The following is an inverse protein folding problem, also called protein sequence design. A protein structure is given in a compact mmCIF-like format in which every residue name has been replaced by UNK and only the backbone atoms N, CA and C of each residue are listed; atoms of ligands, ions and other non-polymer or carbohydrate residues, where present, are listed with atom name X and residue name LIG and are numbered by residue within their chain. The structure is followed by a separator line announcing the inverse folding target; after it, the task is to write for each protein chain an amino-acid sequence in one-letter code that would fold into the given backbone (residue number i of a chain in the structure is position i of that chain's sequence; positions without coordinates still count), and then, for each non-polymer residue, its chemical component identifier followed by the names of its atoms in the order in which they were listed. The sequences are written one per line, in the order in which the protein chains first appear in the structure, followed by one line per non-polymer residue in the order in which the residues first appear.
data_IF_932922399627
#
_entry.id   IF_932922399627
#
_cell.length_a   1.000
_cell.length_b   1.000
_cell.length_c   1.000
_cell.angle_alpha   90.00
_cell.angle_beta   90.00
_cell.angle_gamma   90.00
#
_symmetry.space_group_name_H-M   'P 1'
#
loop_
_entity.id
_entity.type
_entity.pdbx_description
1 polymer ?
#
# COMPACT_ATOMS: atom_id res chain seq x y z
N UNK A 1 29.12 64.01 -46.81
CA UNK A 1 29.62 64.64 -45.70
C UNK A 1 29.55 63.41 -44.72
N UNK A 2 30.75 63.00 -44.49
CA UNK A 2 30.92 63.24 -43.07
C UNK A 2 30.36 62.14 -42.56
N UNK A 3 30.45 61.64 -41.37
CA UNK A 3 31.96 60.98 -40.91
C UNK A 3 31.34 59.46 -40.16
N UNK A 4 31.86 58.12 -39.71
CA UNK A 4 32.66 58.40 -38.77
C UNK A 4 32.33 57.90 -37.24
N UNK A 5 32.93 56.41 -37.45
CA UNK A 5 32.57 55.94 -35.83
C UNK A 5 33.08 54.40 -35.82
N UNK A 6 34.58 54.51 -35.40
CA UNK A 6 35.56 53.43 -35.27
C UNK A 6 34.90 52.93 -34.05
N UNK A 7 35.67 51.84 -33.80
CA UNK A 7 35.30 50.87 -32.91
C UNK A 7 36.25 50.25 -32.30
N UNK A 8 36.63 50.08 -31.26
CA UNK A 8 37.54 48.78 -30.63
C UNK A 8 37.11 47.81 -30.45
N UNK A 9 37.96 47.01 -30.35
CA UNK A 9 37.87 45.39 -30.07
C UNK A 9 38.67 45.51 -28.73
N UNK A 10 37.66 45.14 -27.59
CA UNK A 10 38.41 44.83 -26.30
C UNK A 10 38.45 42.88 -26.09
N UNK A 11 39.79 42.87 -26.02
CA UNK A 11 40.18 41.36 -25.76
C UNK A 11 39.86 41.17 -24.05
N UNK A 12 39.30 40.45 -24.11
CA UNK A 12 39.20 39.99 -21.99
C UNK A 12 39.06 38.50 -22.44
N UNK A 13 40.08 37.67 -22.33
CA UNK A 13 40.25 37.16 -21.29
C UNK A 13 39.51 36.21 -20.23
N UNK A 14 39.70 34.78 -20.78
CA UNK A 14 39.91 33.27 -20.28
C UNK A 14 39.01 33.45 -18.90
N UNK A 15 37.75 33.57 -18.47
CA UNK A 15 37.48 33.02 -17.32
C UNK A 15 36.81 31.09 -17.47
N UNK A 16 37.61 29.89 -17.10
CA UNK A 16 36.79 28.62 -17.07
C UNK A 16 35.90 28.52 -16.19
N UNK A 17 35.17 27.53 -17.05
CA UNK A 17 34.08 27.57 -16.24
C UNK A 17 34.30 25.58 -15.71
N UNK A 18 34.40 26.10 -14.17
CA UNK A 18 34.74 25.07 -13.63
C UNK A 18 33.20 24.32 -13.16
N UNK A 19 33.11 23.02 -14.00
CA UNK A 19 31.82 22.66 -14.21
C UNK A 19 31.72 21.88 -13.07
N UNK A 20 31.43 22.19 -11.51
CA UNK A 20 31.45 21.75 -10.60
C UNK A 20 30.29 20.25 -10.40
N UNK A 21 30.62 19.17 -10.99
CA UNK A 21 30.10 17.95 -11.16
C UNK A 21 28.89 17.71 -9.55
N UNK A 22 28.25 18.05 -9.50
CA UNK A 22 26.86 18.73 -8.44
C UNK A 22 26.85 16.90 -8.46
N UNK A 23 27.24 16.07 -7.71
CA UNK A 23 26.99 14.42 -7.43
C UNK A 23 25.71 15.06 -7.00
N UNK A 24 24.50 14.57 -7.87
CA UNK A 24 23.30 14.83 -7.53
C UNK A 24 23.21 13.37 -5.98
N UNK A 25 22.44 14.48 -5.32
CA UNK A 25 21.96 14.21 -3.78
C UNK A 25 20.72 13.10 -4.44
N UNK A 26 20.60 11.95 -4.54
CA UNK A 26 18.89 11.22 -5.11
C UNK A 26 17.87 11.85 -4.12
N UNK A 27 17.71 12.51 -4.27
CA UNK A 27 15.93 13.82 -3.74
C UNK A 27 15.27 12.50 -4.06
N UNK A 28 14.77 11.58 -2.79
CA UNK A 28 13.42 10.78 -2.76
C UNK A 28 12.42 11.82 -3.23
N UNK A 29 12.20 11.90 -4.54
CA UNK A 29 10.88 12.80 -4.63
C UNK A 29 9.64 12.21 -4.16
N UNK A 30 9.24 12.95 -2.94
CA UNK A 30 7.89 12.60 -2.43
C UNK A 30 7.19 12.68 -3.34
N UNK A 31 6.12 11.23 -3.31
CA UNK A 31 5.50 11.27 -4.36
C UNK A 31 4.00 12.15 -4.08
N UNK A 32 3.76 13.05 -4.83
CA UNK A 32 2.56 13.60 -4.29
C UNK A 32 1.44 12.69 -4.87
N UNK A 33 0.59 12.16 -4.06
CA UNK A 33 -1.04 11.50 -4.69
C UNK A 33 -1.53 11.90 -5.56
N UNK A 34 -1.43 11.27 -6.37
CA UNK A 34 -2.60 11.77 -7.47
C UNK A 34 -4.14 12.03 -7.03
N UNK A 35 -4.33 10.64 -6.30
CA UNK A 35 -5.77 10.80 -5.60
C UNK A 35 -5.51 11.32 -4.28
N UNK A 36 -7.08 11.89 -3.71
CA UNK A 36 -7.18 12.44 -2.26
C UNK A 36 -6.76 10.91 -1.54
N UNK A 37 -5.38 11.03 -0.44
CA UNK A 37 -5.36 10.23 1.05
C UNK A 37 -6.86 10.20 1.58
N UNK A 38 -7.79 9.27 1.80
CA UNK A 38 -8.33 9.28 2.99
C UNK A 38 -7.84 10.68 3.98
N UNK A 39 -9.08 11.29 4.39
CA UNK A 39 -9.31 11.99 5.31
C UNK A 39 -8.60 11.72 6.86
N UNK A 40 -8.82 10.73 7.08
CA UNK A 40 -8.92 9.45 8.13
C UNK A 40 -8.04 8.69 7.97
N UNK A 41 -7.01 8.01 9.14
CA UNK A 41 -5.72 6.97 9.39
C UNK A 41 -6.47 5.87 8.64
N UNK A 42 -5.64 4.80 8.09
CA UNK A 42 -5.50 3.47 7.35
C UNK A 42 -6.46 2.94 8.03
N UNK A 43 -7.61 1.88 7.73
CA UNK A 43 -7.67 1.16 8.83
C UNK A 43 -6.78 -0.39 8.96
N UNK A 44 -6.15 -0.99 8.01
CA UNK A 44 -5.22 -1.83 8.01
C UNK A 44 -4.26 -1.65 6.92
N UNK A 45 -2.89 -2.65 7.36
CA UNK A 45 -1.85 -2.85 6.59
C UNK A 45 -2.72 -4.40 5.80
N UNK A 46 -1.57 -4.17 4.09
CA UNK A 46 -1.85 -5.38 3.79
C UNK A 46 -1.20 -5.94 2.74
N UNK A 47 -0.81 -7.20 2.58
CA UNK A 47 0.09 -7.48 1.19
C UNK A 47 -0.82 -7.82 0.08
N UNK A 48 -0.91 -7.26 -1.11
CA UNK A 48 -1.78 -6.99 -2.28
C UNK A 48 -0.99 -8.44 -3.07
N UNK A 49 -1.93 -9.11 -3.45
CA UNK A 49 -1.43 -10.17 -4.73
C UNK A 49 -2.38 -9.99 -5.58
N UNK A 50 -2.16 -9.04 -7.00
CA UNK A 50 -2.97 -8.93 -8.28
C UNK A 50 -3.03 -10.15 -9.11
N UNK A 51 -4.27 -10.38 -9.84
CA UNK A 51 -4.32 -11.83 -11.23
C UNK A 51 -3.90 -10.56 -12.19
N UNK A 52 -4.25 -11.58 -13.61
CA UNK A 52 -3.88 -11.14 -15.00
C UNK A 52 -5.36 -10.98 -15.55
N UNK A 53 -6.59 -10.61 -14.56
CA UNK A 53 -7.71 -10.23 -14.90
C UNK A 53 -8.02 -8.82 -15.23
N UNK A 54 -7.56 -7.99 -14.38
CA UNK A 54 -7.20 -6.36 -14.52
C UNK A 54 -6.49 -6.75 -16.09
N UNK A 55 -6.99 -5.37 -17.06
CA UNK A 55 -5.93 -4.74 -17.47
C UNK A 55 -5.23 -4.36 -17.56
N UNK A 56 -5.27 -3.07 -16.40
CA UNK A 56 -4.88 -1.84 -16.09
C UNK A 56 -4.41 -2.07 -14.59
N UNK A 57 -3.03 -1.14 -14.24
CA UNK A 57 -2.22 -1.23 -13.06
C UNK A 57 -3.24 -0.38 -12.23
N UNK A 58 -3.34 -0.90 -11.07
CA UNK A 58 -3.88 -0.60 -9.46
C UNK A 58 -3.24 0.78 -9.28
N UNK A 59 -3.93 1.76 -9.34
CA UNK A 59 -3.16 2.82 -8.70
C UNK A 59 -3.51 3.29 -6.79
N UNK A 60 -2.87 3.85 -6.45
CA UNK A 60 -3.11 4.71 -5.34
C UNK A 60 -4.51 5.47 -5.58
N UNK A 61 -5.74 5.31 -4.42
CA UNK A 61 -7.39 5.54 -4.74
C UNK A 61 -7.98 4.45 -5.27
N UNK A 62 -7.23 3.45 -5.63
CA UNK A 62 -7.70 2.10 -6.32
C UNK A 62 -9.18 1.94 -5.04
N UNK A 63 -10.55 1.65 -5.69
CA UNK A 63 -11.37 1.05 -4.86
C UNK A 63 -12.27 0.07 -5.41
N UNK A 64 -11.19 -1.48 -5.12
CA UNK A 64 -12.29 -2.56 -5.07
C UNK A 64 -13.14 -2.71 -4.09
N UNK A 65 -14.12 -3.78 -4.29
CA UNK A 65 -14.87 -4.29 -3.78
C UNK A 65 -14.19 -5.70 -2.77
N UNK A 66 -14.07 -5.52 -1.37
CA UNK A 66 -13.45 -6.88 -0.65
C UNK A 66 -14.63 -7.53 -0.40
N UNK A 67 -14.36 -9.12 -0.13
CA UNK A 67 -15.21 -9.64 0.56
C UNK A 67 -15.16 -9.89 1.79
N UNK A 68 -15.66 -9.74 3.12
CA UNK A 68 -14.69 -9.42 4.01
C UNK A 68 -15.42 -10.52 5.21
N UNK A 69 -16.46 -11.15 4.64
CA UNK A 69 -17.26 -12.19 5.06
C UNK A 69 -17.98 -13.22 3.58
N UNK A 70 -18.54 -13.94 4.11
CA UNK A 70 -19.46 -14.60 3.34
C UNK A 70 -20.69 -13.93 2.83
N UNK A 71 -20.93 -12.77 3.66
CA UNK A 71 -22.29 -11.66 3.82
C UNK A 71 -22.12 -10.50 3.63
N UNK A 72 -20.82 -9.76 3.55
CA UNK A 72 -20.69 -8.76 3.58
C UNK A 72 -19.28 -8.41 2.57
N UNK A 73 -20.04 -7.66 1.81
CA UNK A 73 -19.16 -7.26 0.45
C UNK A 73 -18.44 -5.41 1.22
N UNK A 74 -17.67 -4.81 0.94
CA UNK A 74 -17.48 -3.55 0.98
C UNK A 74 -16.45 -3.11 0.27
N UNK A 75 -15.95 -1.63 0.29
CA UNK A 75 -15.43 -0.81 -0.56
C UNK A 75 -14.22 -0.31 0.80
N UNK A 76 -13.13 -0.66 0.16
CA UNK A 76 -11.79 -0.39 0.64
C UNK A 76 -10.88 0.93 -0.29
N UNK A 77 -10.50 2.20 0.02
CA UNK A 77 -9.71 2.87 -0.87
C UNK A 77 -8.09 2.09 -0.60
N UNK A 78 -7.44 1.72 -1.69
CA UNK A 78 -5.99 1.17 -1.32
C UNK A 78 -4.88 2.45 -1.59
N UNK A 79 -3.88 2.17 -0.80
CA UNK A 79 -2.99 3.14 -1.42
C UNK A 79 -1.51 1.94 -0.89
N UNK A 80 -0.71 2.19 -2.21
CA UNK A 80 0.33 1.09 -1.86
C UNK A 80 2.01 1.96 -1.64
N UNK A 81 2.53 1.32 -0.91
CA UNK A 81 3.79 2.05 -0.85
C UNK A 81 4.64 1.59 -2.01
N UNK A 82 6.03 2.81 -1.83
CA UNK A 82 7.02 2.56 -2.63
C UNK A 82 6.78 2.57 -4.18
N UNK A 83 5.32 1.85 -4.60
CA UNK A 83 5.71 2.20 -5.88
C UNK A 83 3.99 2.78 -6.78
N UNK A 84 3.26 3.51 -5.93
CA UNK A 84 1.74 4.12 -6.11
C UNK A 84 1.40 3.32 -7.20
N UNK A 85 1.61 2.34 -8.04
CA UNK A 85 0.68 1.65 -9.01
C UNK A 85 1.04 0.08 -8.80
N UNK A 86 0.47 -0.47 -9.21
CA UNK A 86 0.73 -2.38 -9.26
C UNK A 86 0.30 -2.86 -10.64
N UNK A 87 0.85 -3.45 -11.26
CA UNK A 87 0.76 -3.87 -12.85
C UNK A 87 -0.25 -5.03 -12.37
N UNK A 88 -1.30 -5.46 -13.51
CA UNK A 88 -1.88 -7.01 -12.98
C UNK A 88 -0.58 -8.05 -12.95
N UNK A 89 -0.91 -9.17 -12.20
CA UNK A 89 -0.31 -9.93 -12.17
C UNK A 89 1.34 -10.09 -10.51
N UNK A 90 1.38 -8.61 -10.40
CA UNK A 90 2.00 -8.16 -9.58
C UNK A 90 1.42 -7.98 -8.02
N UNK A 91 2.30 -7.68 -6.96
CA UNK A 91 2.63 -7.81 -5.92
C UNK A 91 2.51 -6.36 -4.87
N UNK A 92 2.19 -5.98 -4.43
CA UNK A 92 2.34 -4.73 -3.48
C UNK A 92 1.82 -4.46 -2.09
N UNK A 93 2.38 -3.88 -1.11
CA UNK A 93 2.80 -3.91 -0.06
C UNK A 93 1.45 -2.65 0.12
N UNK A 94 0.94 -2.38 1.15
CA UNK A 94 -0.07 -1.01 1.09
C UNK A 94 -1.03 -0.79 2.44
N UNK A 95 -1.91 -0.01 1.88
CA UNK A 95 -3.22 0.03 3.65
C UNK A 95 -4.03 -0.08 2.84
N UNK A 96 -5.48 -0.34 3.64
CA UNK A 96 -6.62 -0.25 3.25
C UNK A 96 -7.06 0.72 4.08
N UNK A 97 -8.28 1.68 3.25
CA UNK A 97 -9.48 2.43 4.52
C UNK A 97 -10.71 2.08 4.09
N UNK A 98 -11.45 1.68 4.91
CA UNK A 98 -12.51 0.52 4.40
C UNK A 98 -13.60 2.40 4.78
N UNK A 99 -14.66 1.88 3.73
CA UNK A 99 -15.80 3.11 4.01
C UNK A 99 -16.63 3.64 5.09
N UNK A 100 -16.97 2.22 5.51
CA UNK A 100 -18.02 2.06 6.61
C UNK A 100 -17.62 0.85 7.51
N UNK A 101 -16.00 0.92 8.44
CA UNK A 101 -15.81 0.16 9.15
C UNK A 101 -17.00 -0.62 10.04
N UNK A 102 -17.58 0.95 10.63
CA UNK A 102 -18.42 0.49 11.63
C UNK A 102 -19.53 -0.68 11.52
N UNK A 103 -19.74 -0.69 10.50
CA UNK A 103 -21.07 -1.74 10.01
C UNK A 103 -20.95 -3.22 9.80
N UNK A 104 -19.68 -3.38 9.76
CA UNK A 104 -18.80 -4.85 10.33
C UNK A 104 -17.58 -4.87 10.66
N UNK A 105 -18.18 -4.91 12.57
CA UNK A 105 -17.22 -4.82 13.45
C UNK A 105 -16.42 -6.31 13.76
N UNK A 106 -15.46 -6.54 13.89
CA UNK A 106 -14.91 -7.76 14.50
C UNK A 106 -14.61 -8.97 13.41
N UNK A 107 -14.27 -8.17 11.86
CA UNK A 107 -14.48 -9.52 10.88
C UNK A 107 -13.18 -9.59 10.67
N UNK A 108 -11.83 -8.75 10.90
CA UNK A 108 -10.55 -8.98 10.42
C UNK A 108 -9.92 -9.34 11.51
N UNK A 109 -8.16 -10.63 10.83
CA UNK A 109 -7.37 -10.38 12.14
C UNK A 109 -6.05 -10.71 11.34
N UNK A 110 -5.39 -10.70 11.79
CA UNK A 110 -3.63 -10.37 10.88
C UNK A 110 -3.57 -11.88 10.59
N UNK A 111 -3.47 -12.21 8.77
CA UNK A 111 -2.92 -13.19 8.08
C UNK A 111 -4.62 -13.41 7.59
N UNK A 112 -5.19 -13.12 7.68
CA UNK A 112 -6.77 -12.68 6.96
C UNK A 112 -6.99 -12.73 5.69
N UNK A 113 -6.86 -13.60 4.72
CA UNK A 113 -6.62 -13.49 3.33
C UNK A 113 -8.15 -12.67 2.73
N UNK A 114 -8.37 -12.03 1.79
CA UNK A 114 -9.21 -11.14 1.67
C UNK A 114 -9.51 -11.19 -0.15
N UNK A 115 -10.48 -11.31 -0.90
CA UNK A 115 -10.73 -11.27 -2.16
C UNK A 115 -11.02 -10.16 -2.42
N UNK A 116 -10.53 -9.54 -2.97
CA UNK A 116 -10.17 -8.13 -4.29
C UNK A 116 -11.47 -8.69 -5.17
N UNK A 117 -12.33 -7.78 -5.47
CA UNK A 117 -13.28 -7.72 -6.48
C UNK A 117 -14.11 -6.35 -7.39
N UNK A 118 -13.30 -6.70 -8.79
CA UNK A 118 -14.77 -5.82 -9.42
C UNK A 118 -15.61 -5.96 -10.35
N UNK A 119 -16.94 -5.58 -9.76
CA UNK A 119 -18.14 -6.56 -9.81
C UNK A 119 -18.35 -8.25 -9.54
N UNK A 120 -17.84 -8.94 -10.46
CA UNK A 120 -18.39 -10.04 -9.91
C UNK A 120 -17.28 -10.72 -10.38
N UNK A 121 -15.92 -10.13 -10.70
CA UNK A 121 -14.77 -11.18 -11.20
C UNK A 121 -13.67 -10.61 -9.84
N UNK A 122 -12.91 -11.55 -9.76
CA UNK A 122 -11.90 -11.57 -7.95
C UNK A 122 -10.72 -10.98 -9.06
N UNK A 123 -10.52 -9.87 -8.75
CA UNK A 123 -9.07 -9.24 -9.12
C UNK A 123 -7.59 -9.27 -8.48
N UNK A 124 -7.93 -10.14 -7.35
CA UNK A 124 -6.73 -10.62 -6.27
C UNK A 124 -6.78 -10.78 -4.89
N UNK A 125 -6.00 -10.57 -3.83
CA UNK A 125 -6.21 -10.81 -2.57
C UNK A 125 -5.16 -10.16 -2.10
N UNK A 126 -5.94 -9.54 -0.82
CA UNK A 126 -5.10 -9.05 0.15
C UNK A 126 -5.25 -10.06 1.48
N UNK A 127 -3.86 -9.90 1.92
CA UNK A 127 -3.65 -10.72 2.78
C UNK A 127 -3.36 -9.40 4.43
N UNK A 128 -4.03 -9.39 5.25
CA UNK A 128 -3.87 -8.35 6.39
C UNK A 128 -2.84 -8.66 7.53
N UNK A 129 -1.56 -7.97 6.84
CA UNK A 129 -0.80 -7.69 7.95
C UNK A 129 -0.73 -7.08 9.27
N UNK A 130 -1.42 -6.20 9.33
CA UNK A 130 -1.55 -5.05 10.72
C UNK A 130 -3.17 -4.35 10.59
N UNK A 131 -3.76 -4.36 11.69
CA UNK A 131 -4.53 -3.67 11.86
C UNK A 131 -5.00 -2.78 12.91
N UNK A 132 -4.87 -1.58 12.26
CA UNK A 132 -5.18 -0.09 12.65
C UNK A 132 -6.47 0.18 13.43
N UNK A 133 -6.70 -0.14 13.10
CA UNK A 133 -8.45 0.54 13.33
C UNK A 133 -8.82 -1.04 14.58
N UNK A 134 -8.90 -1.11 15.65
CA UNK A 134 -9.76 -1.97 16.35
C UNK A 134 -10.82 -2.38 16.53
N UNK A 135 -11.82 -1.11 16.20
CA UNK A 135 -12.70 -2.08 15.50
C UNK A 135 -13.47 -2.71 14.35
N UNK A 136 -12.39 -3.41 14.04
CA UNK A 136 -12.20 -4.33 12.75
C UNK A 136 -11.62 -5.70 13.32
N UNK A 137 -10.52 -5.41 14.73
CA UNK A 137 -9.91 -6.62 14.90
C UNK A 137 -10.83 -7.59 15.30
N UNK A 138 -10.94 -9.15 14.77
CA UNK A 138 -11.00 -10.35 15.97
C UNK A 138 -10.23 -11.40 16.12
N UNK A 139 -10.78 -11.94 17.22
CA UNK A 139 -9.89 -13.30 17.17
C UNK A 139 -9.52 -14.17 16.00
N UNK A 140 -8.26 -14.37 15.66
CA UNK A 140 -7.75 -15.59 14.44
C UNK A 140 -8.53 -16.89 15.06
N UNK A 141 -9.27 -17.24 14.39
CA UNK A 141 -10.02 -18.86 14.49
C UNK A 141 -9.66 -20.11 14.21
N UNK A 142 -8.19 -19.85 13.47
CA UNK A 142 -7.23 -20.89 13.09
C UNK A 142 -6.54 -21.06 14.65
N UNK A 143 -6.10 -19.59 15.20
CA UNK A 143 -5.07 -19.89 16.66
C UNK A 143 -6.15 -20.19 17.91
N UNK A 144 -7.27 -19.83 17.85
CA UNK A 144 -7.97 -20.58 18.55
C UNK A 144 -8.34 -22.08 18.80
N UNK A 145 -8.18 -22.66 17.47
CA UNK A 145 -8.59 -24.14 16.89
C UNK A 145 -6.91 -24.84 17.57
N UNK A 146 -6.00 -24.18 17.07
CA UNK A 146 -4.36 -24.87 17.92
C UNK A 146 -4.71 -24.98 19.63
N UNK A 147 -5.19 -24.14 20.01
CA UNK A 147 -4.89 -24.02 21.84
C UNK A 147 -5.65 -25.03 22.41
N UNK A 148 -7.25 -25.31 21.89
CA UNK A 148 -8.04 -26.13 21.99
C UNK A 148 -7.52 -27.16 21.67
N UNK A 149 -6.70 -27.86 20.55
CA UNK A 149 -5.91 -29.19 20.78
C UNK A 149 -4.94 -29.75 21.10
N UNK A 150 -4.41 -28.97 22.31
CA UNK A 150 -3.24 -29.28 23.18
C UNK A 150 -4.18 -30.58 24.28
N UNK A 151 -3.81 -31.56 24.36
CA UNK A 151 -4.67 -32.44 25.02
C UNK A 151 -3.63 -31.86 26.52
N UNK A 152 -4.27 -32.37 27.15
CA UNK A 152 -4.02 -31.95 28.90
C UNK A 152 -3.30 -33.63 29.02
N UNK A 153 -2.17 -33.31 29.39
CA UNK A 153 -1.35 -34.55 30.06
C UNK A 153 -0.80 -34.57 31.43
N UNK A 154 -2.34 -34.99 32.03
CA UNK A 154 -2.28 -35.34 33.09
C UNK A 154 -1.52 -36.24 33.51
N UNK A 155 -0.67 -36.26 33.83
CA UNK A 155 0.18 -37.60 34.50
C UNK A 155 -0.42 -37.92 35.74
N UNK A 156 -1.04 -39.29 35.42
CA UNK A 156 -1.67 -39.52 36.31
C UNK A 156 -0.29 -40.74 37.56
N UNK A 157 0.07 -40.14 38.41
CA UNK A 157 0.68 -40.46 39.25
C UNK A 157 0.13 -41.24 40.78
N UNK A 158 -0.08 -42.48 40.78
CA UNK A 158 -0.59 -43.29 41.74
C UNK A 158 -0.08 -43.12 42.64
N UNK A 159 -0.41 -42.67 43.91
CA UNK A 159 0.51 -42.94 44.85
C UNK A 159 0.37 -44.52 45.66
N UNK A 160 1.34 -45.02 45.73
CA UNK A 160 1.87 -46.53 46.78
C UNK A 160 1.25 -46.16 48.18
#
# INVERSE_FOLDING_TARGET
MAAGGVFALDRASGAGYSVSRTEGTHQMRQRIPVTPVPERPPDVEAFFSFNDVRKSPARDGYRPAHRLTDTCLTTGVHYYYDVGSVPPGASARGTITFLSPEAYPHCLWVGKRIPMQEGAHVVGYAVITRIDNPLLQAENPEARASVAASPDHSDGRKPR
#
